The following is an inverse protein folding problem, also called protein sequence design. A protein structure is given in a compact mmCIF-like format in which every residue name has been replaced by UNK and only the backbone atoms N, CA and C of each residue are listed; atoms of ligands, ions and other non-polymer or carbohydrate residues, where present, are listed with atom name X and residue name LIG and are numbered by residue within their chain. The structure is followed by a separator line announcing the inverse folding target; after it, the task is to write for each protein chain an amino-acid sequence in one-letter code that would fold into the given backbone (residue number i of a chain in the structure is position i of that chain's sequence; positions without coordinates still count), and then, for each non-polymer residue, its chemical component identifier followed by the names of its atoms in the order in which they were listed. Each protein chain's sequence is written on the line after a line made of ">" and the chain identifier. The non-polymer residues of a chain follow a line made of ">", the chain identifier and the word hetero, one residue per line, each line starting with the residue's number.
data_IF_972175703232
#
_entry.id   IF_972175703232
#
_cell.length_a   1.000
_cell.length_b   1.000
_cell.length_c   1.000
_cell.angle_alpha   90.00
_cell.angle_beta   90.00
_cell.angle_gamma   90.00
#
_symmetry.space_group_name_H-M   'P 1'
#
loop_
_entity.id
_entity.type
_entity.pdbx_description
1 polymer ?
#
# COMPACT_ATOMS: atom_id res chain seq x y z
N UNK A 1 16.33 -14.01 -5.39
CA UNK A 1 15.41 -13.63 -5.00
C UNK A 1 14.62 -12.66 -5.80
N UNK A 2 13.05 -12.95 -6.14
CA UNK A 2 12.70 -11.43 -6.81
C UNK A 2 12.41 -10.48 -6.18
N UNK A 3 12.29 -9.53 -5.92
CA UNK A 3 11.62 -8.22 -5.03
C UNK A 3 10.20 -8.42 -4.98
N UNK A 4 9.50 -8.91 -4.37
CA UNK A 4 7.92 -8.66 -4.87
C UNK A 4 7.71 -7.51 -4.04
N UNK A 5 7.00 -6.78 -4.91
CA UNK A 5 6.06 -4.62 -4.80
C UNK A 5 4.73 -4.86 -4.42
N UNK A 6 4.21 -4.32 -3.83
CA UNK A 6 2.56 -4.01 -3.58
C UNK A 6 2.42 -2.75 -4.13
N UNK A 7 1.91 -2.66 -5.60
CA UNK A 7 1.24 -1.16 -6.18
C UNK A 7 -0.40 -1.10 -5.60
N UNK A 8 -0.03 0.12 -5.18
CA UNK A 8 -1.31 0.53 -4.85
C UNK A 8 -2.00 2.06 -5.21
N UNK A 9 -2.90 2.38 -5.72
CA UNK A 9 -3.18 3.53 -6.34
C UNK A 9 -4.23 4.11 -4.80
N UNK A 10 -4.11 5.31 -4.43
CA UNK A 10 -4.44 5.75 -3.18
C UNK A 10 -5.44 6.81 -3.48
N UNK A 11 -6.50 7.44 -3.00
CA UNK A 11 -7.45 8.64 -2.65
C UNK A 11 -6.00 10.04 -2.45
N UNK A 12 -6.23 11.16 -2.74
CA UNK A 12 -5.68 11.77 -1.68
C UNK A 12 -5.35 12.02 -0.40
N UNK A 13 -6.51 12.37 0.06
CA UNK A 13 -6.85 12.00 1.68
C UNK A 13 -5.46 10.94 2.39
N UNK A 14 -6.11 9.82 1.86
CA UNK A 14 -5.59 8.57 2.51
C UNK A 14 -3.68 8.74 2.43
N UNK A 15 -3.61 9.35 1.11
CA UNK A 15 -1.95 9.38 0.78
C UNK A 15 -2.02 11.02 1.51
N UNK A 16 -2.13 11.87 2.13
CA UNK A 16 -1.69 12.71 2.97
C UNK A 16 -1.49 12.08 4.47
N UNK A 17 -2.83 10.89 4.78
CA UNK A 17 -2.34 10.51 6.16
C UNK A 17 -1.26 9.71 6.75
N UNK A 18 -1.03 8.89 5.15
CA UNK A 18 0.04 8.03 5.32
C UNK A 18 1.49 9.10 5.65
N UNK A 19 1.73 9.96 4.27
CA UNK A 19 2.20 11.12 4.27
C UNK A 19 3.08 11.50 5.67
N UNK A 20 1.76 11.78 5.96
CA UNK A 20 1.80 12.77 7.28
C UNK A 20 1.96 11.43 8.72
N UNK A 21 2.16 10.37 8.46
CA UNK A 21 2.32 9.55 9.39
C UNK A 21 1.17 8.82 10.52
N UNK A 22 0.03 9.96 9.81
CA UNK A 22 -1.36 9.38 10.59
C UNK A 22 -1.96 7.94 10.63
N UNK A 23 -2.01 8.02 9.49
CA UNK A 23 -2.20 6.30 8.87
C UNK A 23 -0.98 5.56 8.93
N UNK A 24 -1.45 4.48 9.63
CA UNK A 24 -0.36 3.11 10.37
C UNK A 24 -1.31 1.81 9.18
N UNK A 25 -2.09 1.77 8.77
CA UNK A 25 -2.53 0.45 8.23
C UNK A 25 -3.45 1.43 7.37
N UNK A 26 -3.38 0.56 5.79
CA UNK A 26 -4.55 0.37 4.83
C UNK A 26 -5.74 -0.97 5.01
N UNK A 27 -6.63 0.01 4.51
CA UNK A 27 -7.54 -1.33 4.45
C UNK A 27 -8.03 -1.46 3.03
N UNK A 28 -8.58 -2.86 3.12
CA UNK A 28 -9.10 -3.36 1.96
C UNK A 28 -10.21 -4.55 1.94
N UNK A 29 -11.69 -3.84 1.94
CA UNK A 29 -12.64 -4.72 1.47
C UNK A 29 -12.72 -6.05 0.72
N UNK A 30 -13.19 -7.17 1.60
CA UNK A 30 -12.80 -8.58 1.78
C UNK A 30 -13.87 -8.99 0.00
N UNK A 31 -12.70 -8.65 -1.33
CA UNK A 31 -12.99 -8.84 -2.31
C UNK A 31 -12.16 -9.92 -3.39
N UNK A 32 -12.53 -10.79 -4.72
CA UNK A 32 -11.87 -11.81 -4.69
C UNK A 32 -10.68 -11.15 -5.16
N UNK A 33 -10.74 -10.15 -6.11
CA UNK A 33 -9.46 -9.17 -6.73
C UNK A 33 -8.11 -9.16 -5.62
N UNK A 34 -8.74 -8.64 -4.02
CA UNK A 34 -8.03 -7.83 -3.05
C UNK A 34 -7.15 -9.30 -2.59
N UNK A 35 -8.43 -10.72 -1.88
CA UNK A 35 -7.75 -11.86 -1.86
C UNK A 35 -6.50 -13.03 -2.87
N UNK A 36 -6.71 -12.27 -4.44
CA UNK A 36 -6.18 -13.00 -4.86
C UNK A 36 -4.29 -12.52 -4.42
N UNK A 37 -4.36 -10.86 -4.24
CA UNK A 37 -3.25 -10.37 -4.26
C UNK A 37 -2.18 -10.47 -2.94
N UNK A 38 -3.40 -10.50 -1.72
CA UNK A 38 -3.04 -10.36 -0.51
C UNK A 38 -2.57 -11.66 0.25
N UNK A 39 -2.97 -12.85 -0.15
CA UNK A 39 -3.36 -14.34 0.20
C UNK A 39 -2.97 -14.77 -1.32
N UNK A 40 -2.02 -16.29 -0.59
CA UNK A 40 -1.28 -17.11 -1.25
C UNK A 40 -3.18 -18.34 -1.45
N UNK A 41 -2.57 -19.58 -3.01
CA UNK A 41 -3.51 -20.60 -3.00
C UNK A 41 -3.82 -21.31 -1.46
N UNK A 42 -3.16 -21.15 -0.59
CA UNK A 42 -3.04 -21.96 1.31
C UNK A 42 -3.75 -20.85 2.15
N UNK A 43 -4.59 -20.04 1.44
CA UNK A 43 -4.63 -18.61 2.22
C UNK A 43 -4.02 -18.08 3.37
N UNK A 44 -2.68 -18.32 3.34
CA UNK A 44 -1.43 -17.43 3.89
C UNK A 44 -1.36 -16.38 3.43
N UNK A 45 -1.08 -15.04 3.85
CA UNK A 45 -0.57 -13.63 4.13
C UNK A 45 0.45 -13.59 2.98
N UNK A 46 0.68 -12.68 1.79
CA UNK A 46 1.68 -13.11 0.72
C UNK A 46 2.65 -11.84 1.22
N UNK A 47 3.87 -12.09 1.66
CA UNK A 47 5.08 -11.31 2.10
C UNK A 47 5.27 -10.80 0.85
N UNK A 48 6.17 -8.81 1.28
CA UNK A 48 5.82 -8.29 -0.03
C UNK A 48 7.37 -7.53 0.93
N UNK A 49 7.97 -7.12 0.16
CA UNK A 49 9.09 -6.31 0.02
C UNK A 49 9.14 -4.92 0.72
N UNK A 50 8.08 -3.91 0.17
CA UNK A 50 7.83 -3.18 0.44
C UNK A 50 6.08 -2.55 -0.26
N UNK A 51 5.24 -1.46 -0.08
CA UNK A 51 4.13 -0.80 -0.79
C UNK A 51 4.79 0.22 -1.25
N UNK A 52 4.63 0.51 -3.04
CA UNK A 52 4.76 1.63 -3.80
C UNK A 52 3.01 2.31 -3.45
N UNK A 53 2.75 3.55 -3.28
CA UNK A 53 1.46 4.39 -3.16
C UNK A 53 2.20 5.19 -3.80
N UNK A 54 0.88 5.02 -4.85
CA UNK A 54 0.46 6.48 -6.18
C UNK A 54 -0.82 7.15 -5.90
N UNK A 55 -0.27 8.68 -6.31
CA UNK A 55 -1.89 9.32 -5.65
C UNK A 55 -2.11 9.48 -7.86
N UNK A 56 -3.01 9.05 -8.09
CA UNK A 56 -3.45 9.40 -9.45
C UNK A 56 -2.40 8.44 -10.74
N UNK A 57 -2.92 8.73 -11.95
CA UNK A 57 -2.10 7.82 -13.05
C UNK A 57 -1.34 8.62 -14.11
N UNK A 58 -0.92 10.02 -13.64
CA UNK A 58 0.19 10.51 -14.42
C UNK A 58 1.21 10.58 -14.13
N UNK A 59 2.45 10.77 -15.56
CA UNK A 59 3.66 10.19 -15.43
C UNK A 59 4.43 10.75 -14.17
N UNK A 60 4.03 11.70 -13.70
CA UNK A 60 4.59 12.61 -12.75
C UNK A 60 3.87 12.25 -11.49
N UNK A 61 2.69 11.57 -11.04
CA UNK A 61 1.85 11.99 -10.22
C UNK A 61 2.94 11.52 -8.42
N UNK A 62 2.24 12.05 -7.51
CA UNK A 62 3.09 11.89 -6.40
C UNK A 62 3.11 10.08 -5.85
N UNK A 63 4.77 10.04 -5.55
CA UNK A 63 4.83 8.51 -5.29
C UNK A 63 5.45 8.47 -4.15
N UNK A 64 4.67 7.07 -2.97
CA UNK A 64 6.06 6.92 -1.60
C UNK A 64 5.80 5.69 -1.88
N UNK A 65 7.08 5.06 -1.68
CA UNK A 65 7.48 3.59 -0.84
C UNK A 65 7.31 3.83 0.43
N UNK A 66 7.16 2.60 0.78
CA UNK A 66 6.34 2.87 2.44
C UNK A 66 6.75 0.62 2.87
N UNK A 67 7.65 0.90 4.02
CA UNK A 67 7.88 -0.47 4.83
C UNK A 67 6.72 -1.08 4.63
N UNK A 68 6.71 -2.82 3.85
CA UNK A 68 5.95 -3.73 4.19
C UNK A 68 5.98 -4.18 6.18
N UNK A 69 4.84 -4.42 6.64
CA UNK A 69 5.19 -4.76 7.92
C UNK A 69 4.03 -6.03 7.88
N UNK A 70 3.60 -6.45 6.94
CA UNK A 70 2.39 -7.75 7.00
C UNK A 70 1.27 -7.56 7.12
N UNK A 71 0.38 -8.34 6.55
CA UNK A 71 -1.52 -8.37 6.63
C UNK A 71 -1.93 -9.33 7.53
N UNK A 72 -3.12 -8.34 7.84
CA UNK A 72 -4.17 -9.41 8.75
C UNK A 72 -5.63 -9.52 7.62
N UNK A 73 -6.36 -10.55 8.60
CA UNK A 73 -7.72 -10.53 7.70
C UNK A 73 -8.54 -10.32 9.06
N UNK A 74 -9.45 -9.46 8.86
CA UNK A 74 -10.62 -9.12 10.31
C UNK A 74 -11.71 -8.30 9.18
N UNK A 75 -12.38 -7.83 10.05
CA UNK A 75 -13.77 -7.63 9.11
C UNK A 75 -13.52 -6.64 7.47
N UNK A 76 -12.15 -6.18 7.68
CA UNK A 76 -11.47 -6.14 6.38
C UNK A 76 -9.85 -6.43 6.25
N UNK A 77 -9.84 -6.46 5.13
CA UNK A 77 -7.80 -7.26 5.19
C UNK A 77 -7.13 -5.83 5.37
N UNK A 78 -6.21 -6.08 6.41
CA UNK A 78 -5.48 -4.61 6.79
C UNK A 78 -4.19 -5.04 6.92
N UNK A 79 -3.52 -3.64 5.91
CA UNK A 79 -2.15 -3.93 5.42
C UNK A 79 -1.29 -3.21 6.62
N UNK A 80 -0.53 -3.43 6.83
CA UNK A 80 0.12 -2.78 8.34
C UNK A 80 1.65 -2.08 7.41
N UNK A 81 1.69 -1.21 7.41
CA UNK A 81 2.29 0.08 7.20
C UNK A 81 3.60 0.85 8.00
N UNK A 82 4.59 0.61 7.92
CA UNK A 82 6.04 0.99 8.38
C UNK A 82 6.30 1.93 8.12
N UNK A 83 7.41 2.78 8.00
CA UNK A 83 8.14 3.94 7.81
C UNK A 83 8.33 4.01 6.39
N UNK A 84 8.18 5.71 6.21
CA UNK A 84 8.24 5.79 4.82
C UNK A 84 9.35 6.17 3.93
N UNK A 85 9.89 5.04 3.22
CA UNK A 85 11.52 4.50 2.62
C UNK A 85 12.10 5.38 1.26
N UNK A 86 11.16 6.18 0.73
CA UNK A 86 11.28 7.09 -0.10
C UNK A 86 10.01 8.28 -0.79
N UNK A 87 10.11 9.40 -1.27
CA UNK A 87 9.15 10.24 -1.56
C UNK A 87 9.27 10.86 -3.17
N UNK A 88 8.43 10.43 -3.94
CA UNK A 88 8.88 11.17 -5.61
C UNK A 88 7.93 11.93 -5.83
N UNK A 89 7.57 13.07 -6.02
CA UNK A 89 6.54 14.20 -6.96
C UNK A 89 5.73 14.26 -5.52
N UNK A 90 6.23 14.80 -4.61
CA UNK A 90 5.19 14.92 -3.66
C UNK A 90 4.41 16.40 -3.79
N UNK A 91 5.35 16.54 -4.27
CA UNK A 91 5.07 18.60 -4.89
C UNK A 91 3.71 18.88 -6.06
N UNK A 92 3.69 17.53 -6.68
CA UNK A 92 2.56 17.54 -7.64
C UNK A 92 1.28 17.01 -6.70
N UNK A 93 1.27 16.84 -5.38
CA UNK A 93 -0.16 16.31 -4.82
C UNK A 93 -1.14 17.51 -4.84
N UNK A 94 -1.65 17.65 -5.82
CA UNK A 94 -2.94 18.64 -6.06
C UNK A 94 -3.96 18.40 -5.17
#
# INVERSE_FOLDING_TARGET
>A
MTEKILHLTLHKEFFKQILNGTKKIEYREIKPYWTKRLFNADNKPIEYSKIIFKNGYAKDCPIMEVEFKGIRKKEDYEILLGKILKKKNIQNLK
#
